data_IF_839163400978
#
_entry.id   IF_839163400978
#
_cell.length_a   1.000
_cell.length_b   1.000
_cell.length_c   1.000
_cell.angle_alpha   90.00
_cell.angle_beta   90.00
_cell.angle_gamma   90.00
#
_symmetry.space_group_name_H-M   'P 1'
#
loop_
_entity.id
_entity.type
_entity.pdbx_description
1 polymer ?
#
# COMPACT_ATOMS: atom_id res chain seq x y z
N UNK A 1 -48.47 -8.81 -5.32
CA UNK A 1 -47.20 -9.50 -6.50
C UNK A 1 -45.77 -8.76 -6.24
N UNK A 2 -45.30 -9.28 -5.33
CA UNK A 2 -43.47 -8.98 -5.51
C UNK A 2 -42.79 -9.77 -6.91
N UNK A 3 -42.25 -8.48 -7.80
CA UNK A 3 -41.38 -9.04 -8.82
C UNK A 3 -40.24 -9.67 -8.20
N UNK A 4 -40.01 -11.32 -8.52
CA UNK A 4 -39.16 -11.93 -8.15
C UNK A 4 -38.06 -11.10 -9.14
N UNK A 5 -36.69 -10.58 -8.17
CA UNK A 5 -35.52 -10.68 -8.81
C UNK A 5 -34.55 -11.80 -9.59
N UNK A 6 -34.33 -12.23 -10.82
CA UNK A 6 -33.94 -13.42 -10.56
C UNK A 6 -32.17 -13.42 -9.73
N UNK A 7 -32.12 -14.24 -8.34
CA UNK A 7 -31.64 -14.19 -7.98
C UNK A 7 -30.32 -15.52 -8.91
N UNK A 8 -29.10 -15.83 -8.31
CA UNK A 8 -27.55 -15.89 -8.90
C UNK A 8 -27.23 -16.40 -10.80
N UNK A 9 -26.13 -15.44 -10.75
CA UNK A 9 -25.51 -16.00 -11.89
C UNK A 9 -25.26 -17.16 -11.77
N UNK A 10 -24.93 -18.18 -12.38
CA UNK A 10 -24.05 -19.38 -12.24
C UNK A 10 -22.76 -19.09 -11.78
N UNK A 11 -22.06 -19.94 -11.09
CA UNK A 11 -20.84 -19.90 -10.90
C UNK A 11 -19.66 -19.47 -11.82
N UNK A 12 -19.68 -20.71 -13.03
CA UNK A 12 -19.26 -20.08 -14.48
C UNK A 12 -19.59 -18.43 -14.96
N UNK A 13 -20.53 -17.79 -14.40
CA UNK A 13 -20.45 -16.49 -14.92
C UNK A 13 -19.90 -15.40 -14.03
N UNK A 14 -19.66 -15.74 -13.21
CA UNK A 14 -19.17 -15.25 -11.92
C UNK A 14 -17.82 -15.37 -12.07
N UNK A 15 -17.01 -16.64 -12.08
CA UNK A 15 -16.39 -16.67 -12.68
C UNK A 15 -15.31 -15.82 -13.74
N UNK A 16 -16.45 -15.80 -14.88
CA UNK A 16 -15.75 -15.20 -15.60
C UNK A 16 -15.48 -14.05 -15.70
N UNK A 17 -16.02 -13.03 -14.88
CA UNK A 17 -16.54 -11.55 -14.49
C UNK A 17 -15.37 -11.42 -13.60
N UNK A 18 -15.12 -12.42 -12.53
CA UNK A 18 -13.64 -12.20 -11.65
C UNK A 18 -12.41 -11.59 -12.17
N UNK A 19 -12.35 -12.77 -13.44
CA UNK A 19 -11.16 -12.89 -14.10
C UNK A 19 -10.45 -11.54 -14.95
N UNK A 20 -11.63 -10.48 -15.23
CA UNK A 20 -11.68 -9.19 -15.95
C UNK A 20 -11.01 -8.29 -14.75
N UNK A 21 -11.07 -8.61 -13.55
CA UNK A 21 -10.81 -7.54 -12.33
C UNK A 21 -9.05 -7.98 -12.27
N UNK A 22 -8.26 -6.76 -12.27
CA UNK A 22 -6.70 -6.85 -12.13
C UNK A 22 -7.16 -7.44 -10.79
N UNK A 23 -7.12 -7.18 -10.02
CA UNK A 23 -7.11 -7.98 -8.58
C UNK A 23 -7.11 -9.42 -8.72
N UNK A 24 -8.43 -10.13 -9.05
CA UNK A 24 -8.34 -11.57 -9.56
C UNK A 24 -7.07 -12.20 -10.76
N UNK A 25 -6.47 -11.53 -11.66
CA UNK A 25 -5.39 -11.96 -12.53
C UNK A 25 -4.36 -12.59 -11.32
N UNK A 26 -4.33 -12.22 -10.19
CA UNK A 26 -3.38 -13.08 -9.51
C UNK A 26 -3.56 -14.62 -8.64
N UNK A 27 -4.84 -14.94 -8.86
CA UNK A 27 -5.44 -16.05 -8.52
C UNK A 27 -5.62 -16.94 -9.57
N UNK A 28 -5.46 -18.73 -9.47
CA UNK A 28 -5.60 -19.75 -9.95
C UNK A 28 -6.55 -19.96 -10.53
N UNK A 29 -7.22 -20.91 -11.64
CA UNK A 29 -8.43 -20.83 -12.10
C UNK A 29 -9.00 -21.57 -11.43
N UNK A 30 -8.26 -22.70 -10.57
CA UNK A 30 -9.24 -23.51 -9.57
C UNK A 30 -9.64 -22.52 -8.04
N UNK A 31 -8.59 -21.68 -7.94
CA UNK A 31 -8.87 -20.75 -6.90
C UNK A 31 -10.26 -19.57 -7.21
N UNK A 32 -9.76 -19.47 -8.38
CA UNK A 32 -11.57 -18.64 -8.71
C UNK A 32 -12.49 -19.16 -8.89
N UNK A 33 -12.57 -20.66 -9.29
CA UNK A 33 -13.80 -21.75 -9.26
C UNK A 33 -14.53 -21.52 -7.54
N UNK A 34 -13.12 -21.94 -6.50
CA UNK A 34 -13.76 -21.93 -4.98
C UNK A 34 -13.89 -20.54 -4.89
N UNK A 35 -13.64 -19.84 -5.18
CA UNK A 35 -13.41 -18.15 -4.57
C UNK A 35 -15.31 -17.48 -5.19
N UNK A 36 -15.53 -17.89 -6.50
CA UNK A 36 -16.76 -17.79 -6.75
C UNK A 36 -18.21 -18.63 -6.48
N UNK A 37 -17.87 -19.88 -6.33
CA UNK A 37 -18.64 -20.79 -5.37
C UNK A 37 -18.75 -20.15 -4.26
N UNK A 38 -18.00 -19.86 -3.34
CA UNK A 38 -18.26 -20.09 -1.71
C UNK A 38 -18.21 -18.27 -1.83
N UNK A 39 -18.54 -17.32 -2.27
CA UNK A 39 -18.74 -15.63 -2.62
C UNK A 39 -20.23 -15.54 -2.78
N UNK A 40 -21.52 -15.05 -2.01
CA UNK A 40 -22.25 -14.25 -1.44
C UNK A 40 -22.45 -13.24 -2.18
N UNK A 41 -23.55 -13.17 -3.21
CA UNK A 41 -24.20 -11.94 -4.19
C UNK A 41 -24.89 -11.37 -3.72
N UNK A 42 -24.91 -9.66 -3.45
CA UNK A 42 -25.62 -8.96 -2.52
C UNK A 42 -26.75 -7.83 -3.67
N UNK A 43 -27.73 -8.09 -3.94
CA UNK A 43 -28.28 -6.59 -4.88
C UNK A 43 -29.02 -6.27 -3.70
N UNK A 44 -28.69 -4.66 -4.28
CA UNK A 44 -29.32 -3.09 -3.07
C UNK A 44 -29.85 -2.86 -4.32
N UNK A 45 -30.67 -2.27 -3.41
CA UNK A 45 -31.91 -0.57 -4.66
C UNK A 45 -30.68 0.35 -4.27
N UNK A 46 -30.98 1.33 -5.65
CA UNK A 46 -30.51 2.09 -5.43
C UNK A 46 -30.69 3.27 -4.57
N UNK A 47 -29.74 4.20 -4.33
CA UNK A 47 -29.51 4.92 -2.46
C UNK A 47 -29.57 4.11 -1.53
N UNK A 48 -29.24 3.07 -1.43
CA UNK A 48 -29.25 1.64 -0.11
C UNK A 48 -27.77 2.45 0.35
N UNK A 49 -28.04 2.59 1.82
CA UNK A 49 -26.11 3.09 2.08
C UNK A 49 -25.67 1.61 2.78
N UNK A 50 -24.69 0.94 2.31
CA UNK A 50 -24.22 -0.46 2.39
C UNK A 50 -23.34 -0.34 4.05
N UNK A 51 -22.61 1.16 4.26
CA UNK A 51 -22.00 1.24 5.30
C UNK A 51 -21.68 2.64 5.97
N UNK A 52 -21.27 2.99 6.77
CA UNK A 52 -20.97 4.50 7.06
C UNK A 52 -19.51 4.75 7.73
N UNK A 53 -18.96 5.38 7.43
CA UNK A 53 -17.58 5.89 8.58
C UNK A 53 -17.63 5.79 9.53
N UNK A 54 -17.12 5.03 10.09
CA UNK A 54 -16.32 4.68 11.48
C UNK A 54 -17.29 2.92 11.91
N UNK A 55 -18.00 2.52 11.07
CA UNK A 55 -18.64 0.88 11.31
C UNK A 55 -17.55 0.13 11.24
N UNK A 56 -18.13 -0.88 12.05
CA UNK A 56 -16.79 -2.14 11.79
C UNK A 56 -16.90 -2.98 11.21
N UNK A 57 -16.21 -3.05 10.04
CA UNK A 57 -16.80 -3.51 8.39
C UNK A 57 -15.85 -4.70 8.83
N UNK A 58 -16.86 -6.14 8.31
CA UNK A 58 -16.28 -7.67 8.79
C UNK A 58 -15.98 -7.85 6.76
N UNK A 59 -16.66 -7.13 5.91
CA UNK A 59 -16.40 -7.65 4.30
C UNK A 59 -15.39 -6.62 3.73
N UNK A 60 -15.15 -6.63 1.98
CA UNK A 60 -14.70 -5.98 1.26
C UNK A 60 -15.64 -6.47 0.24
N UNK A 61 -16.10 -5.65 -0.63
CA UNK A 61 -16.99 -5.51 -1.79
C UNK A 61 -16.46 -6.18 -3.23
N UNK A 62 -17.03 -6.58 -4.44
CA UNK A 62 -16.40 -6.14 -5.88
C UNK A 62 -18.25 -5.80 -6.33
N UNK A 63 -17.63 -5.14 -6.79
CA UNK A 63 -18.97 -4.61 -7.92
C UNK A 63 -18.73 -4.91 -9.39
N UNK A 64 -20.70 -5.97 -9.28
CA UNK A 64 -20.67 -6.79 -10.88
C UNK A 64 -21.30 -5.53 -11.14
N UNK A 65 -22.38 -4.96 -11.15
CA UNK A 65 -23.26 -4.13 -12.05
C UNK A 65 -24.00 -2.77 -11.16
N UNK A 66 -23.72 -1.85 -11.75
CA UNK A 66 -24.49 -0.70 -11.48
C UNK A 66 -23.23 0.20 -10.55
N UNK A 67 -23.90 1.24 -9.80
CA UNK A 67 -22.54 2.28 -9.65
C UNK A 67 -22.72 2.55 -7.64
N UNK A 68 -21.55 2.50 -7.36
CA UNK A 68 -21.39 2.60 -5.83
C UNK A 68 -21.08 4.06 -5.20
N UNK A 69 -20.97 4.83 -4.86
CA UNK A 69 -21.06 6.11 -4.35
C UNK A 69 -19.75 6.10 -3.22
N UNK A 70 -18.49 6.11 -2.79
CA UNK A 70 -17.98 6.50 -1.76
C UNK A 70 -17.56 7.96 -1.22
N UNK A 71 -18.14 8.12 -0.31
CA UNK A 71 -18.07 9.65 0.50
C UNK A 71 -18.01 9.71 1.98
N UNK A 72 -16.95 10.98 2.23
CA UNK A 72 -16.83 11.24 4.08
C UNK A 72 -18.09 12.52 3.94
N UNK A 73 -18.84 12.44 4.98
CA UNK A 73 -19.74 13.30 5.55
C UNK A 73 -20.90 13.91 4.09
N UNK A 74 -20.32 14.92 3.28
CA UNK A 74 -21.12 15.27 2.48
C UNK A 74 -19.97 16.03 0.77
N UNK A 75 -18.79 15.58 1.14
CA UNK A 75 -17.88 15.09 0.24
C UNK A 75 -18.00 14.00 -0.30
N UNK A 76 -18.23 13.92 -1.55
CA UNK A 76 -17.89 12.43 -2.85
C UNK A 76 -16.56 12.52 -3.16
N UNK A 77 -16.15 11.57 -2.77
CA UNK A 77 -14.53 10.83 -2.97
C UNK A 77 -14.85 10.32 -4.49
N UNK A 78 -15.47 9.32 -4.53
CA UNK A 78 -15.35 8.47 -5.83
C UNK A 78 -16.94 7.69 -6.41
N UNK A 79 -17.47 7.68 -7.54
CA UNK A 79 -18.12 6.91 -7.56
C UNK A 79 -17.35 5.70 -8.45
N UNK A 80 -17.86 4.52 -7.85
CA UNK A 80 -17.22 3.15 -7.95
C UNK A 80 -17.86 2.77 -9.56
N UNK A 81 -17.23 2.22 -10.58
CA UNK A 81 -17.96 1.06 -11.32
C UNK A 81 -17.67 0.04 -11.68
N UNK A 82 -18.43 -1.12 -12.09
CA UNK A 82 -18.23 -2.37 -12.37
C UNK A 82 -16.91 -2.89 -12.76
N UNK A 83 -16.17 -4.17 -12.15
CA UNK A 83 -15.27 -4.37 -11.95
C UNK A 83 -14.18 -3.59 -10.29
N UNK A 84 -14.87 -2.46 -10.12
CA UNK A 84 -13.99 -1.83 -8.92
C UNK A 84 -14.23 -2.85 -7.19
N UNK A 85 -13.68 -2.56 -6.70
CA UNK A 85 -13.36 -3.43 -5.39
C UNK A 85 -13.18 -2.31 -4.39
N UNK A 86 -13.94 -2.61 -2.59
CA UNK A 86 -13.36 -1.47 -1.82
C UNK A 86 -14.45 -2.20 -0.88
N UNK A 87 -13.50 -1.69 0.43
CA UNK A 87 -14.22 -1.51 1.55
C UNK A 87 -13.34 -3.01 2.29
N UNK A 88 -12.45 -3.41 1.65
CA UNK A 88 -10.70 -3.72 2.10
C UNK A 88 -9.90 -3.17 3.55
N UNK A 89 -10.09 -2.05 3.60
CA UNK A 89 -9.29 -1.43 4.41
C UNK A 89 -9.68 -2.00 5.82
N UNK A 90 -10.80 -1.63 6.19
CA UNK A 90 -10.96 -2.46 7.77
C UNK A 90 -10.91 -4.06 7.47
N UNK A 91 -10.91 -4.90 6.61
CA UNK A 91 -9.83 -6.23 6.68
C UNK A 91 -8.13 -5.99 6.95
N UNK A 92 -7.82 -5.36 6.21
CA UNK A 92 -6.39 -5.16 6.34
C UNK A 92 -5.35 -4.51 7.18
N UNK A 93 -6.34 -3.19 7.70
CA UNK A 93 -5.95 -2.48 9.00
C UNK A 93 -6.42 -2.93 9.90
N UNK A 94 -7.42 -3.63 10.09
CA UNK A 94 -7.95 -3.86 11.62
C UNK A 94 -8.67 -2.69 12.03
N UNK A 95 -8.87 -1.82 11.41
CA UNK A 95 -9.43 0.06 11.57
C UNK A 95 -10.92 -0.14 10.96
N UNK A 96 -11.81 1.43 11.99
CA UNK A 96 -12.99 1.49 11.19
C UNK A 96 -13.18 1.60 9.89
N UNK A 97 -13.86 1.48 9.22
CA UNK A 97 -14.32 1.92 8.18
C UNK A 97 -14.10 3.51 7.98
N UNK A 98 -13.05 3.68 6.93
CA UNK A 98 -12.42 5.30 6.80
C UNK A 98 -13.58 6.04 5.71
N UNK A 99 -14.49 5.65 5.33
CA UNK A 99 -15.19 6.09 4.48
C UNK A 99 -16.79 5.48 4.29
N UNK A 100 -17.58 6.22 3.78
CA UNK A 100 -18.93 6.01 3.53
C UNK A 100 -19.11 5.16 2.90
N UNK A 101 -20.04 4.62 1.95
CA UNK A 101 -20.38 3.94 0.98
C UNK A 101 -22.14 3.49 0.77
N UNK A 102 -22.84 3.83 -0.63
CA UNK A 102 -23.82 3.98 -1.10
C UNK A 102 -23.86 3.50 -2.53
N UNK A 103 -24.87 2.90 -2.57
CA UNK A 103 -25.44 2.71 -4.48
C UNK A 103 -26.14 3.91 -4.48
N UNK A 104 -25.41 4.20 -6.28
CA UNK A 104 -26.38 5.49 -6.83
C UNK A 104 -27.55 4.84 -7.70
N UNK A 105 -27.58 3.98 -8.36
CA UNK A 105 -28.41 3.06 -8.93
C UNK A 105 -28.79 1.42 -8.50
N UNK A 106 -29.75 0.68 -9.11
CA UNK A 106 -29.94 -0.73 -8.91
C UNK A 106 -28.26 -1.55 -9.06
N UNK A 107 -27.66 -1.91 -8.07
CA UNK A 107 -26.43 -2.35 -8.22
C UNK A 107 -26.42 -3.74 -7.31
N UNK A 108 -25.77 -4.72 -8.26
CA UNK A 108 -25.14 -6.02 -7.57
C UNK A 108 -23.82 -6.45 -7.36
N UNK A 109 -23.63 -6.85 -6.26
CA UNK A 109 -22.14 -7.28 -5.87
C UNK A 109 -21.57 -8.27 -5.24
N UNK A 110 -20.75 -8.99 -5.48
CA UNK A 110 -19.74 -10.10 -4.39
C UNK A 110 -19.76 -9.18 -2.96
N UNK A 111 -19.98 -9.85 -1.93
CA UNK A 111 -19.46 -9.40 -0.48
C UNK A 111 -18.26 -11.05 0.05
N UNK A 112 -16.78 -10.60 0.24
CA UNK A 112 -16.04 -10.97 0.53
C UNK A 112 -16.08 -10.98 2.05
N UNK A 113 -16.42 -12.10 2.61
CA UNK A 113 -16.73 -11.62 4.47
C UNK A 113 -14.80 -11.84 4.87
N UNK A 114 -14.57 -11.91 6.13
CA UNK A 114 -13.49 -12.15 6.89
C UNK A 114 -12.59 -13.68 6.46
N UNK A 115 -13.83 -13.95 6.57
CA UNK A 115 -13.06 -15.72 6.45
C UNK A 115 -12.50 -16.00 5.55
N UNK A 116 -13.76 -15.35 4.37
CA UNK A 116 -13.24 -15.47 2.61
C UNK A 116 -12.14 -15.02 1.96
N UNK A 117 -11.55 -13.95 2.54
CA UNK A 117 -10.68 -12.81 2.89
C UNK A 117 -9.40 -13.49 3.44
N UNK A 118 -9.72 -14.27 4.64
CA UNK A 118 -8.72 -14.64 5.00
C UNK A 118 -8.15 -15.84 4.18
N UNK A 119 -9.00 -16.79 4.02
CA UNK A 119 -8.84 -17.81 2.91
C UNK A 119 -8.16 -17.70 1.57
N UNK A 120 -8.74 -16.98 0.93
CA UNK A 120 -8.12 -16.53 -0.49
C UNK A 120 -7.13 -15.52 -0.50
N UNK A 121 -7.69 -14.79 0.46
CA UNK A 121 -6.73 -13.35 -0.31
C UNK A 121 -5.46 -13.23 0.64
N UNK A 122 -5.87 -13.28 2.44
CA UNK A 122 -4.69 -13.12 2.84
C UNK A 122 -2.98 -14.33 3.00
N UNK A 123 -3.57 -15.38 2.10
CA UNK A 123 -2.62 -16.40 1.86
C UNK A 123 -1.71 -16.15 0.18
N UNK A 124 -2.27 -14.91 -0.22
CA UNK A 124 -2.27 -13.91 -1.70
C UNK A 124 -1.21 -13.04 -1.74
N UNK A 125 0.21 -12.71 -1.94
CA UNK A 125 0.77 -11.47 -1.49
C UNK A 125 0.39 -10.56 -2.47
N UNK A 126 0.85 -11.15 -3.27
CA UNK A 126 0.94 -10.23 -5.31
C UNK A 126 -0.95 -9.58 -5.06
N UNK A 127 -1.83 -10.09 -4.59
CA UNK A 127 -2.93 -9.74 -4.62
C UNK A 127 -3.08 -8.71 -3.28
N UNK A 128 -2.78 -8.76 -2.30
CA UNK A 128 -2.76 -7.96 -1.46
C UNK A 128 -1.77 -6.32 -1.70
N UNK A 129 -0.77 -6.71 -2.19
CA UNK A 129 0.19 -5.58 -3.03
C UNK A 129 -0.83 -5.06 -4.12
N UNK A 130 -1.62 -5.53 -4.68
CA UNK A 130 -2.00 -4.79 -5.33
C UNK A 130 -3.22 -4.16 -5.53
N UNK A 131 -3.90 -5.33 -4.03
CA UNK A 131 -4.99 -3.73 -3.19
C UNK A 131 -4.31 -2.70 -2.70
N UNK A 132 -3.15 -2.86 -1.88
CA UNK A 132 -2.51 -1.83 -1.26
C UNK A 132 -1.85 -0.99 -2.40
N UNK A 133 -1.62 -1.20 -3.27
CA UNK A 133 -1.14 0.11 -4.34
C UNK A 133 -2.35 0.84 -5.13
N UNK A 134 -3.36 -0.07 -5.40
CA UNK A 134 -4.87 0.52 -5.40
C UNK A 134 -5.20 1.57 -4.50
N UNK A 135 -4.84 0.73 -3.04
CA UNK A 135 -5.25 1.83 -1.53
C UNK A 135 -3.95 3.30 -1.61
N UNK A 136 -3.18 3.15 -1.88
CA UNK A 136 -1.82 4.18 -2.21
C UNK A 136 -2.39 5.10 -3.22
N UNK A 137 -2.84 4.56 -4.58
CA UNK A 137 -3.64 5.43 -5.02
C UNK A 137 -4.84 6.54 -5.33
N UNK A 138 -5.40 5.52 -4.44
CA UNK A 138 -6.75 5.96 -3.89
C UNK A 138 -6.79 7.11 -3.14
N UNK A 139 -5.36 6.66 -2.08
CA UNK A 139 -5.41 7.61 -1.11
C UNK A 139 -4.25 9.19 -1.52
N UNK A 140 -3.63 8.99 -2.60
CA UNK A 140 -3.26 9.57 -3.45
C UNK A 140 -4.07 10.62 -3.92
N UNK A 141 -5.20 9.86 -4.52
CA UNK A 141 -6.35 10.40 -4.96
C UNK A 141 -7.56 11.42 -4.03
N UNK A 142 -7.95 10.23 -2.71
CA UNK A 142 -8.05 11.05 -1.47
C UNK A 142 -7.25 12.15 -1.13
N UNK A 143 -5.98 12.30 -1.41
CA UNK A 143 -5.20 13.13 -0.97
C UNK A 143 -5.16 14.15 -2.32
N UNK A 144 -5.72 14.18 -3.15
CA UNK A 144 -5.92 14.85 -4.65
C UNK A 144 -7.00 15.57 -4.58
N UNK A 145 -8.24 14.87 -3.93
CA UNK A 145 -9.25 15.61 -3.78
C UNK A 145 -9.13 16.41 -2.42
N UNK A 146 -8.19 16.07 -1.43
CA UNK A 146 -8.08 17.12 -0.63
C UNK A 146 -7.43 18.08 -0.98
N UNK A 147 -6.75 18.29 -2.20
CA UNK A 147 -5.46 19.18 -2.50
C UNK A 147 -7.07 20.35 -3.31
N UNK A 148 -7.91 19.55 -4.05
CA UNK A 148 -8.65 20.26 -4.77
C UNK A 148 -9.78 20.99 -3.41
N UNK A 149 -9.42 20.81 -2.25
CA UNK A 149 -10.10 21.52 -1.32
C UNK A 149 -9.23 22.70 -0.70
N UNK A 150 -7.68 22.31 -1.03
CA UNK A 150 -6.86 23.82 -0.84
C UNK A 150 -7.42 24.33 -1.77
N UNK A 151 -7.54 25.54 -0.93
CA UNK A 151 -7.90 26.50 -2.07
C UNK A 151 -6.95 27.26 -2.89
N UNK A 152 -6.69 27.46 -3.98
CA UNK A 152 -5.49 28.37 -4.77
C UNK A 152 -5.22 29.43 -3.88
N UNK A 153 -4.00 29.88 -4.14
CA UNK A 153 -3.07 31.02 -3.60
C UNK A 153 -3.06 31.95 -4.64
N UNK A 154 -3.97 31.84 -5.72
CA UNK A 154 -3.88 33.10 -6.61
C UNK A 154 -4.47 34.51 -6.07
N UNK A 155 -4.27 35.50 -7.08
CA UNK A 155 -5.15 36.64 -6.21
C UNK A 155 -6.74 36.86 -6.72
N UNK A 156 -7.23 35.98 -7.62
CA UNK A 156 -8.20 35.63 -7.71
C UNK A 156 -9.45 35.24 -6.76
N UNK A 157 -8.45 33.82 -6.19
CA UNK A 157 -9.25 33.28 -4.70
C UNK A 157 -9.90 34.14 -3.67
N UNK A 158 -9.29 35.50 -3.67
CA UNK A 158 -9.44 36.20 -2.18
C UNK A 158 -8.80 35.72 -1.20
N UNK A 159 -8.41 34.50 -0.54
CA UNK A 159 -8.15 33.81 -0.14
C UNK A 159 -6.30 34.45 0.82
N UNK A 160 -6.59 35.42 2.16
CA UNK A 160 -5.39 35.51 2.71
C UNK A 160 -4.46 34.26 3.41
N UNK A 161 -3.46 33.97 2.46
CA UNK A 161 -2.64 32.50 2.92
C UNK A 161 -2.54 32.41 4.10
N UNK A 162 -1.96 33.90 4.75
CA UNK A 162 -1.42 33.87 5.95
C UNK A 162 -2.63 33.54 7.02
N UNK A 163 -3.77 33.98 7.19
CA UNK A 163 -5.32 33.66 7.48
C UNK A 163 -5.62 32.22 7.91
N UNK A 164 -5.02 31.66 6.31
CA UNK A 164 -5.39 30.20 5.92
C UNK A 164 -4.37 28.82 6.95
N UNK A 165 -3.15 29.50 6.52
CA UNK A 165 -2.17 28.68 7.56
C UNK A 165 -2.59 28.79 9.18
N UNK A 166 -3.22 29.60 9.44
CA UNK A 166 -3.00 30.59 11.12
C UNK A 166 -4.89 29.37 11.41
N UNK A 167 -5.10 29.44 10.77
CA UNK A 167 -6.72 28.52 11.07
C UNK A 167 -6.71 26.84 10.85
N UNK A 168 -5.86 26.72 10.17
CA UNK A 168 -5.61 25.29 9.56
C UNK A 168 -5.16 24.34 10.93
N UNK A 169 -5.60 23.00 11.05
CA UNK A 169 -5.11 22.07 12.11
C UNK A 169 -3.62 21.45 11.29
N UNK A 170 -3.70 21.96 9.96
CA UNK A 170 -2.41 21.44 9.00
C UNK A 170 -0.98 21.53 9.29
N UNK A 171 0.20 21.08 8.96
CA UNK A 171 1.46 21.39 9.14
C UNK A 171 1.93 22.32 7.89
N UNK A 172 1.95 24.07 8.23
CA UNK A 172 1.93 24.94 6.86
C UNK A 172 3.65 26.00 7.34
N UNK A 173 3.68 25.85 6.13
CA UNK A 173 5.33 26.38 6.11
C UNK A 173 5.02 27.41 5.08
N UNK A 174 5.55 28.20 4.98
CA UNK A 174 6.14 29.36 3.89
C UNK A 174 7.59 29.21 3.75
N UNK A 175 7.90 29.29 2.40
CA UNK A 175 8.91 29.85 1.99
C UNK A 175 9.65 30.39 1.21
N UNK A 176 10.83 31.80 0.93
CA UNK A 176 10.83 32.16 0.02
C UNK A 176 11.28 31.81 -1.05
N UNK A 177 11.28 31.91 -2.44
CA UNK A 177 11.70 31.00 -3.69
C UNK A 177 13.19 31.26 -3.88
N UNK A 178 13.61 32.23 -3.85
CA UNK A 178 14.98 32.73 -4.36
C UNK A 178 16.26 32.39 -3.10
N UNK A 179 15.41 32.63 -2.20
CA UNK A 179 16.88 32.29 -1.01
C UNK A 179 16.17 30.88 -0.28
N UNK A 180 15.28 30.09 -0.33
CA UNK A 180 14.68 29.03 0.54
C UNK A 180 14.60 28.96 1.54
N UNK A 181 14.22 30.32 2.66
CA UNK A 181 14.58 30.46 3.66
C UNK A 181 12.99 30.35 4.32
N UNK A 182 12.75 29.81 5.23
CA UNK A 182 11.11 29.81 5.58
C UNK A 182 10.89 31.19 6.16
N UNK A 183 9.61 31.86 5.67
CA UNK A 183 9.40 32.92 6.30
C UNK A 183 8.21 33.16 6.99
N UNK A 184 7.62 32.09 6.94
CA UNK A 184 6.22 31.42 7.68
C UNK A 184 6.30 30.40 8.28
N UNK A 185 5.52 30.07 9.23
CA UNK A 185 5.34 28.92 10.01
C UNK A 185 4.19 29.07 10.62
N UNK A 186 3.29 27.74 10.91
CA UNK A 186 2.08 27.65 11.77
C UNK A 186 2.43 26.98 12.64
N UNK A 187 1.64 27.09 14.05
CA UNK A 187 1.67 26.11 15.28
C UNK A 187 1.74 24.85 15.03
N UNK A 188 0.85 23.99 14.68
CA UNK A 188 0.96 22.50 13.94
C UNK A 188 2.59 22.40 13.55
N UNK A 189 2.63 23.13 12.54
CA UNK A 189 4.17 22.69 11.91
C UNK A 189 4.88 22.77 12.91
N UNK A 190 5.34 24.15 13.76
CA UNK A 190 6.55 24.10 15.03
C UNK A 190 6.27 23.25 15.41
N UNK A 191 5.19 22.68 16.14
CA UNK A 191 5.18 21.58 17.39
C UNK A 191 5.40 20.53 16.31
N UNK A 192 5.58 19.92 15.05
CA UNK A 192 5.72 18.65 15.13
C UNK A 192 7.37 18.47 14.55
N UNK A 193 8.02 19.36 13.72
CA UNK A 193 9.13 20.25 13.44
C UNK A 193 10.22 19.79 14.47
N UNK A 194 9.32 20.75 15.68
CA UNK A 194 10.24 20.79 17.42
C UNK A 194 10.66 22.01 17.04
N UNK A 195 10.80 23.02 15.95
CA UNK A 195 11.89 24.38 16.44
C UNK A 195 10.73 25.34 16.43
N UNK A 196 11.46 26.39 16.95
CA UNK A 196 10.38 27.88 17.29
C UNK A 196 10.29 28.53 15.61
N UNK A 197 9.26 29.39 15.61
CA UNK A 197 9.63 30.30 14.67
C UNK A 197 10.77 30.93 13.90
N UNK A 198 11.10 31.52 14.94
CA UNK A 198 12.70 32.21 14.85
C UNK A 198 13.44 31.53 14.81
N UNK A 199 13.51 30.03 14.82
CA UNK A 199 14.52 29.19 14.54
C UNK A 199 14.54 28.66 12.99
N UNK A 200 13.45 28.52 12.79
CA UNK A 200 12.82 28.21 11.22
C UNK A 200 12.79 29.20 10.34
N UNK A 201 13.13 30.38 10.65
CA UNK A 201 13.29 31.67 9.85
C UNK A 201 14.54 31.91 9.38
N UNK A 202 15.97 31.15 10.43
CA UNK A 202 16.95 31.39 10.19
C UNK A 202 17.54 29.94 8.95
N UNK A 203 16.39 28.86 8.40
CA UNK A 203 16.75 27.69 8.33
C UNK A 203 16.88 27.67 6.47
N UNK A 204 16.99 27.03 5.96
CA UNK A 204 16.94 26.86 4.73
C UNK A 204 16.25 25.18 4.11
N UNK A 205 15.14 25.39 3.54
CA UNK A 205 14.21 24.30 3.29
C UNK A 205 15.05 22.64 3.44
N UNK A 206 15.95 23.09 2.53
CA UNK A 206 16.74 21.73 3.07
C UNK A 206 17.30 21.07 4.24
N UNK A 207 17.62 21.77 5.18
CA UNK A 207 18.12 22.06 6.11
C UNK A 207 16.83 20.72 7.31
N UNK A 208 15.50 20.99 6.87
CA UNK A 208 14.63 20.21 7.23
C UNK A 208 14.30 19.11 6.30
N UNK A 209 14.00 19.49 4.92
CA UNK A 209 14.14 18.49 3.85
C UNK A 209 15.34 17.71 3.35
N UNK A 210 15.99 16.47 4.76
CA UNK A 210 17.37 16.20 4.83
C UNK A 210 17.28 14.82 3.33
N UNK A 211 16.31 14.66 2.80
CA UNK A 211 16.46 13.67 1.89
C UNK A 211 16.67 14.21 0.26
N UNK A 212 16.20 15.58 0.32
CA UNK A 212 16.64 16.60 -1.12
C UNK A 212 17.31 17.05 -1.34
N UNK A 213 18.45 17.34 -2.55
CA UNK A 213 19.00 18.17 -2.67
C UNK A 213 19.12 19.55 -3.38
N UNK A 214 19.92 20.15 -3.92
CA UNK A 214 19.32 21.51 -4.93
C UNK A 214 19.13 20.82 -6.45
N UNK A 215 19.25 20.05 -7.25
CA UNK A 215 18.74 19.36 -8.28
C UNK A 215 17.41 18.81 -7.97
N UNK A 216 17.35 18.26 -6.85
CA UNK A 216 15.62 18.23 -6.47
C UNK A 216 14.94 19.46 -6.53
N UNK A 217 15.05 19.92 -5.74
CA UNK A 217 14.81 21.92 -5.49
C UNK A 217 14.63 22.04 -7.07
N UNK A 218 14.97 22.52 -8.36
CA UNK A 218 15.00 22.58 -9.18
C UNK A 218 14.06 22.28 -9.98
N UNK A 219 13.91 20.56 -10.22
CA UNK A 219 13.10 19.61 -10.35
C UNK A 219 11.58 20.01 -9.96
N UNK A 220 11.47 20.18 -8.51
CA UNK A 220 10.16 20.17 -8.01
C UNK A 220 9.81 21.45 -8.22
N UNK A 221 10.08 22.51 -8.20
CA UNK A 221 9.57 24.07 -8.00
C UNK A 221 9.60 24.78 -9.32
N UNK A 222 10.51 24.57 -10.38
CA UNK A 222 10.52 24.59 -11.57
C UNK A 222 9.19 24.63 -12.13
N UNK A 223 7.84 23.63 -12.49
CA UNK A 223 7.03 23.82 -13.25
C UNK A 223 5.89 24.59 -11.96
N UNK A 224 6.16 24.75 -10.78
CA UNK A 224 5.73 26.13 -10.59
C UNK A 224 5.75 27.65 -10.93
N UNK A 225 6.89 27.51 -11.16
CA UNK A 225 7.74 29.03 -11.35
C UNK A 225 7.35 29.01 -13.48
N UNK A 226 7.02 28.22 -13.72
CA UNK A 226 6.96 28.25 -15.22
C UNK A 226 5.50 28.38 -15.38
N UNK A 227 4.55 27.88 -14.07
CA UNK A 227 3.08 27.83 -13.88
C UNK A 227 1.95 26.90 -14.95
N UNK A 228 3.15 25.54 -14.87
CA UNK A 228 3.07 24.56 -15.72
C UNK A 228 1.35 24.05 -14.86
N UNK A 229 1.69 24.04 -13.62
CA UNK A 229 0.82 23.18 -13.05
C UNK A 229 0.56 24.11 -11.67
N UNK A 230 -0.50 24.23 -11.52
CA UNK A 230 -0.65 24.93 -9.94
C UNK A 230 0.04 24.41 -8.63
N UNK A 231 0.12 23.00 -8.44
CA UNK A 231 0.41 21.83 -7.65
C UNK A 231 1.65 21.51 -8.18
N UNK A 232 2.49 21.36 -7.12
CA UNK A 232 3.51 19.99 -6.50
C UNK A 232 3.22 19.21 -5.55
N UNK A 233 3.57 18.07 -5.66
CA UNK A 233 3.60 16.56 -4.63
C UNK A 233 4.65 16.03 -5.01
N UNK A 234 4.99 15.88 -3.48
CA UNK A 234 6.30 14.96 -3.36
C UNK A 234 6.05 14.34 -1.76
N UNK A 235 7.55 13.07 -1.99
CA UNK A 235 7.88 12.81 -0.37
C UNK A 235 8.88 12.84 -0.19
N UNK A 236 9.18 13.43 0.63
CA UNK A 236 10.68 13.51 1.43
C UNK A 236 10.70 13.25 3.12
N UNK A 237 12.22 12.91 3.27
CA UNK A 237 12.07 12.93 4.64
C UNK A 237 13.06 14.15 5.49
N UNK A 238 11.80 13.98 6.47
CA UNK A 238 12.33 15.02 7.72
C UNK A 238 13.09 15.23 8.76
N UNK A 239 13.58 16.06 9.72
CA UNK A 239 14.45 15.90 10.25
C UNK A 239 13.73 16.75 11.82
N UNK A 240 13.52 16.33 12.14
CA UNK A 240 13.44 17.33 13.85
C UNK A 240 14.09 17.93 14.36
N UNK A 241 14.11 19.32 15.05
CA UNK A 241 14.84 19.46 16.05
C UNK A 241 16.08 18.48 17.29
N UNK A 242 15.07 17.74 17.39
CA UNK A 242 15.35 16.71 18.31
C UNK A 242 16.29 15.57 17.64
N UNK A 243 17.03 15.68 16.10
CA UNK A 243 17.23 14.88 15.60
C UNK A 243 16.36 13.64 14.99
N UNK A 244 15.52 13.33 15.12
CA UNK A 244 14.45 12.02 14.64
C UNK A 244 14.42 12.51 13.39
N UNK A 245 13.91 10.94 12.63
CA UNK A 245 13.30 11.53 11.45
C UNK A 245 12.44 10.97 10.73
N UNK A 246 11.61 11.37 10.00
CA UNK A 246 10.14 10.99 9.79
C UNK A 246 9.73 11.48 7.80
N UNK A 247 9.44 10.38 7.41
CA UNK A 247 8.93 10.38 5.72
C UNK A 247 7.48 11.67 5.90
N UNK A 248 7.11 12.49 5.14
CA UNK A 248 6.48 13.69 4.71
C UNK A 248 6.17 13.33 3.47
N UNK A 249 4.79 13.57 2.96
CA UNK A 249 4.14 13.89 1.58
C UNK A 249 4.16 15.38 1.65
N UNK A 250 4.82 16.05 0.94
CA UNK A 250 4.93 17.83 0.25
C UNK A 250 3.84 18.39 -0.80
N UNK A 251 2.87 19.04 -0.14
CA UNK A 251 2.14 19.72 -1.05
C UNK A 251 2.55 21.25 -1.00
N UNK A 252 2.89 21.56 -2.21
CA UNK A 252 3.48 22.59 -2.68
C UNK A 252 2.21 23.37 -3.84
N UNK A 253 2.03 24.64 -3.24
CA UNK A 253 1.52 26.15 -4.12
C UNK A 253 2.43 27.43 -3.84
N UNK A 254 2.51 27.90 -5.71
CA UNK A 254 3.12 29.26 -5.38
C UNK A 254 1.86 29.98 -4.66
N UNK A 255 2.50 31.39 -4.06
CA UNK A 255 1.76 32.57 -3.42
C UNK A 255 3.13 33.71 -4.30
N UNK A 256 2.47 34.19 -4.97
CA UNK A 256 2.94 35.41 -5.63
C UNK A 256 2.99 37.22 -5.13
N UNK A 257 1.81 37.14 -4.11
CA UNK A 257 1.85 38.35 -3.84
C UNK A 257 2.19 38.39 -2.40
N UNK A 258 2.86 37.77 -1.59
CA UNK A 258 3.27 37.87 -0.28
C UNK A 258 4.94 38.28 0.14
N UNK A 259 5.21 39.82 0.03
CA UNK A 259 5.81 40.29 0.27
C UNK A 259 6.64 40.18 -0.91
N UNK A 260 7.99 40.50 -0.84
CA UNK A 260 9.03 40.97 -2.21
C UNK A 260 8.88 40.22 -3.70
N UNK A 261 9.05 39.33 -3.02
CA UNK A 261 9.41 37.99 -4.01
C UNK A 261 8.55 36.83 -3.86
N UNK A 262 8.44 35.59 -4.77
CA UNK A 262 7.41 34.42 -4.85
C UNK A 262 8.15 33.58 -3.82
N UNK A 263 6.42 33.25 -2.74
CA UNK A 263 6.69 32.54 -1.93
C UNK A 263 6.01 31.24 -2.17
N UNK A 264 6.44 29.94 -1.98
CA UNK A 264 5.90 28.51 -2.05
C UNK A 264 5.33 28.34 -0.33
N UNK A 265 3.96 27.94 -0.40
CA UNK A 265 3.33 27.52 0.78
C UNK A 265 3.37 26.03 0.79
N UNK A 266 3.51 25.51 1.36
CA UNK A 266 3.52 23.36 1.95
C UNK A 266 2.94 23.36 2.89
N UNK A 267 2.17 22.36 2.48
CA UNK A 267 1.06 21.41 3.65
C UNK A 267 2.36 20.21 3.31
N UNK A 268 2.81 19.52 4.91
CA UNK A 268 3.33 18.62 5.23
C UNK A 268 2.36 17.59 5.49
N UNK A 269 2.43 16.32 5.43
CA UNK A 269 1.50 15.19 6.14
C UNK A 269 2.67 14.43 6.34
N UNK A 270 2.74 13.85 7.62
CA UNK A 270 3.74 12.76 8.48
C UNK A 270 3.14 11.57 8.00
N UNK A 271 3.63 10.73 6.74
CA UNK A 271 3.20 9.14 6.29
C UNK A 271 4.03 8.13 7.33
N UNK A 272 4.69 8.45 7.88
CA UNK A 272 5.31 7.29 8.91
C UNK A 272 4.58 5.75 9.27
N UNK A 273 3.24 6.13 9.90
CA UNK A 273 2.41 4.82 9.34
C UNK A 273 1.99 4.21 8.58
N UNK A 274 1.75 4.97 7.48
CA UNK A 274 1.40 4.34 6.36
C UNK A 274 2.67 3.50 5.77
N UNK A 275 3.63 4.55 6.00
CA UNK A 275 5.27 3.51 5.44
C UNK A 275 5.11 2.30 6.11
N UNK A 276 4.96 2.36 7.75
CA UNK A 276 5.26 1.20 8.80
C UNK A 276 4.55 0.22 8.26
N UNK A 277 3.08 0.33 7.80
CA UNK A 277 1.86 -0.52 7.60
C UNK A 277 2.53 -0.98 5.90
N UNK A 278 2.99 -0.41 5.07
CA UNK A 278 3.57 -0.85 4.29
C UNK A 278 4.52 -1.57 3.77
N UNK A 279 5.44 -1.30 4.28
CA UNK A 279 6.54 -2.71 5.06
C UNK A 279 6.57 -3.38 5.61
N UNK A 280 5.78 -3.62 6.76
CA UNK A 280 5.27 -4.66 7.69
C UNK A 280 4.20 -5.70 6.52
N UNK A 281 3.75 -5.09 5.68
CA UNK A 281 3.07 -6.08 4.86
C UNK A 281 4.03 -6.74 3.83
N UNK A 282 4.90 -5.99 4.00
CA UNK A 282 6.17 -6.13 2.64
C UNK A 282 6.90 -7.76 3.28
N UNK A 283 7.48 -7.33 4.43
CA UNK A 283 7.84 -8.33 5.32
C UNK A 283 6.89 -9.49 5.10
N UNK A 284 5.75 -9.50 5.61
CA UNK A 284 4.97 -10.92 5.45
C UNK A 284 4.80 -11.43 4.62
N UNK A 285 4.79 -10.65 3.42
CA UNK A 285 4.67 -10.91 2.06
C UNK A 285 5.70 -11.84 1.27
N UNK A 286 6.49 -11.53 1.45
CA UNK A 286 8.15 -12.04 0.93
C UNK A 286 8.92 -12.53 1.96
N UNK A 287 9.06 -12.20 3.28
CA UNK A 287 9.87 -12.74 4.01
C UNK A 287 9.25 -14.08 5.08
N UNK A 288 10.03 -14.89 5.59
CA UNK A 288 9.68 -15.89 6.93
C UNK A 288 9.91 -15.19 7.86
N UNK A 289 9.01 -14.61 9.03
CA UNK A 289 9.29 -14.00 10.32
C UNK A 289 10.21 -14.57 10.82
N UNK A 290 10.10 -16.12 11.39
CA UNK A 290 11.01 -16.68 12.34
C UNK A 290 12.33 -16.56 11.83
N UNK A 291 13.18 -16.33 10.49
CA UNK A 291 14.24 -16.38 9.88
C UNK A 291 15.16 -14.98 9.54
N UNK A 292 13.71 -14.60 8.81
CA UNK A 292 14.11 -13.54 8.25
C UNK A 292 14.38 -13.28 6.57
N UNK A 293 14.79 -14.51 5.94
CA UNK A 293 14.83 -14.70 5.05
C UNK A 293 13.62 -14.77 3.79
N UNK A 294 14.11 -14.76 2.58
CA UNK A 294 12.77 -15.08 1.98
C UNK A 294 11.83 -16.01 1.84
N UNK A 295 10.43 -15.57 1.87
CA UNK A 295 10.02 -16.88 2.44
C UNK A 295 9.72 -17.06 0.74
N UNK A 296 8.54 -18.76 0.62
CA UNK A 296 8.37 -19.48 -0.41
C UNK A 296 8.06 -18.28 -1.64
N UNK A 297 6.99 -17.53 -1.47
CA UNK A 297 6.44 -16.35 -2.06
C UNK A 297 7.97 -15.29 -2.79
N UNK A 298 8.80 -15.15 -1.90
CA UNK A 298 9.85 -14.56 -2.40
C UNK A 298 10.75 -15.54 -3.47
N UNK A 299 11.10 -16.43 -3.09
CA UNK A 299 11.59 -17.78 -3.52
C UNK A 299 11.32 -17.71 -5.11
N UNK A 300 10.02 -18.42 -5.15
CA UNK A 300 9.53 -18.10 -6.48
C UNK A 300 9.47 -17.49 -7.47
N UNK A 301 8.70 -15.74 -6.92
CA UNK A 301 9.12 -14.86 -7.82
C UNK A 301 10.52 -14.75 -8.32
N UNK A 302 11.55 -14.66 -7.37
CA UNK A 302 13.02 -14.73 -8.04
C UNK A 302 12.99 -16.04 -8.83
N UNK A 303 12.87 -16.94 -8.74
CA UNK A 303 12.99 -18.67 -9.52
C UNK A 303 12.51 -18.10 -10.38
N UNK A 304 11.04 -17.31 -11.48
CA UNK A 304 10.27 -16.77 -11.91
C UNK A 304 11.38 -16.11 -13.22
N UNK A 305 11.81 -15.00 -12.68
CA UNK A 305 13.26 -14.19 -12.92
C UNK A 305 14.44 -14.85 -13.49
N UNK A 306 15.02 -15.15 -12.78
CA UNK A 306 16.24 -16.20 -12.91
C UNK A 306 15.54 -16.90 -14.10
N UNK A 307 14.75 -18.40 -14.08
CA UNK A 307 14.81 -18.83 -15.34
C UNK A 307 14.07 -18.07 -16.73
N UNK A 308 13.68 -16.97 -16.51
CA UNK A 308 13.24 -16.40 -17.66
C UNK A 308 14.84 -15.39 -18.39
N UNK A 309 15.35 -15.20 -17.77
CA UNK A 309 16.80 -14.53 -17.09
C UNK A 309 17.93 -15.75 -18.03
N UNK A 310 17.64 -16.72 -17.62
CA UNK A 310 18.54 -17.78 -18.35
C UNK A 310 18.25 -18.32 -19.25
N UNK A 311 16.64 -18.40 -19.87
CA UNK A 311 16.16 -18.90 -20.81
C UNK A 311 17.06 -17.52 -22.34
N UNK A 312 17.02 -16.64 -21.76
CA UNK A 312 17.18 -15.59 -22.86
C UNK A 312 18.62 -15.77 -22.76
N UNK A 313 19.76 -16.11 -21.64
CA UNK A 313 20.82 -16.45 -21.95
C UNK A 313 21.80 -17.74 -22.33
N UNK A 314 20.66 -18.42 -22.20
CA UNK A 314 21.16 -19.77 -23.11
C UNK A 314 21.57 -20.53 -21.60
N UNK A 315 21.26 -20.16 -20.91
CA UNK A 315 22.11 -20.83 -19.36
C UNK A 315 21.05 -21.71 -18.78
N UNK A 316 21.48 -22.15 -17.41
CA UNK A 316 20.82 -23.21 -16.57
C UNK A 316 20.59 -22.77 -15.31
N UNK A 317 19.52 -22.71 -14.68
CA UNK A 317 19.30 -22.81 -13.31
C UNK A 317 19.41 -23.88 -12.24
N UNK A 318 20.01 -23.96 -11.13
CA UNK A 318 20.14 -24.50 -10.23
C UNK A 318 18.93 -23.92 -8.96
N UNK A 319 18.76 -25.04 -8.54
CA UNK A 319 18.01 -25.21 -7.33
C UNK A 319 18.34 -26.34 -5.90
N UNK A 320 18.73 -25.79 -5.23
CA UNK A 320 19.22 -27.03 -3.95
C UNK A 320 18.07 -26.68 -2.85
N UNK A 321 17.10 -27.98 -2.53
CA UNK A 321 16.57 -27.95 -1.12
C UNK A 321 17.49 -28.62 -0.45
N UNK A 322 17.67 -27.88 0.83
CA UNK A 322 18.59 -28.28 2.18
C UNK A 322 17.26 -28.29 3.48
N UNK A 323 16.71 -30.06 3.67
CA UNK A 323 16.13 -29.79 4.82
C UNK A 323 17.01 -29.93 5.84
N UNK A 324 16.66 -29.73 7.23
CA UNK A 324 17.25 -29.30 8.26
C UNK A 324 17.13 -30.70 9.24
N UNK A 325 17.39 -32.12 8.93
CA UNK A 325 16.89 -33.32 9.42
C UNK A 325 17.17 -33.21 11.14
N UNK A 326 15.96 -33.42 12.20
CA UNK A 326 16.13 -33.23 13.40
C UNK A 326 16.17 -31.96 13.82
N UNK A 327 15.17 -30.62 13.47
CA UNK A 327 15.31 -29.53 14.09
C UNK A 327 13.98 -29.86 15.06
N UNK A 328 13.27 -30.54 15.38
CA UNK A 328 12.03 -31.06 15.80
C UNK A 328 12.33 -31.60 17.22
N UNK A 329 13.90 -32.41 16.91
CA UNK A 329 13.59 -32.85 18.84
C UNK A 329 14.60 -31.85 19.17
N UNK A 330 15.44 -30.95 18.79
CA UNK A 330 16.27 -29.89 19.74
C UNK A 330 14.79 -29.24 21.00
N UNK A 331 13.48 -28.71 19.99
CA UNK A 331 12.89 -27.96 20.22
C UNK A 331 11.97 -28.70 21.74
N UNK A 332 11.83 -30.12 21.48
CA UNK A 332 11.22 -31.00 22.57
C UNK A 332 12.21 -30.79 24.02
N UNK A 333 13.20 -31.10 24.27
CA UNK A 333 14.19 -31.43 24.73
C UNK A 333 14.46 -30.03 25.97
N UNK A 334 14.44 -28.20 24.85
CA UNK A 334 15.32 -27.25 25.89
C UNK A 334 14.32 -26.52 26.35
N UNK A 335 12.75 -27.25 26.22
CA UNK A 335 11.49 -25.88 26.82
C UNK A 335 10.99 -25.08 26.65
N UNK A 336 12.27 -24.26 25.49
CA UNK A 336 12.11 -22.87 24.93
C UNK A 336 10.81 -22.55 24.44
N UNK A 337 10.15 -21.35 23.97
CA UNK A 337 9.36 -20.72 23.52
C UNK A 337 9.41 -20.65 21.98
N UNK A 338 8.88 -21.00 21.33
CA UNK A 338 9.23 -20.87 19.54
C UNK A 338 10.04 -18.93 19.53
N UNK A 339 11.26 -19.02 19.09
CA UNK A 339 11.63 -17.96 19.06
C UNK A 339 13.54 -18.19 19.42
N UNK A 340 14.29 -19.56 19.93
CA UNK A 340 15.29 -18.66 20.28
C UNK A 340 16.53 -19.10 19.40
N UNK A 341 17.47 -18.89 19.57
CA UNK A 341 18.83 -18.03 18.73
C UNK A 341 19.31 -19.43 17.72
N UNK A 342 19.05 -20.57 18.36
CA UNK A 342 19.03 -21.69 17.09
C UNK A 342 18.38 -21.41 15.67
N UNK A 343 17.59 -20.93 15.31
CA UNK A 343 16.83 -20.24 14.05
C UNK A 343 17.50 -19.44 13.24
N UNK A 344 18.39 -18.70 14.53
CA UNK A 344 19.52 -17.83 13.21
C UNK A 344 20.61 -18.44 12.72
N UNK A 345 21.44 -19.63 12.71
CA UNK A 345 22.22 -20.22 12.89
C UNK A 345 22.80 -20.38 11.34
N UNK A 346 22.06 -20.53 10.20
CA UNK A 346 21.95 -21.16 8.87
C UNK A 346 22.01 -20.32 7.94
N UNK A 347 21.91 -18.38 7.93
CA UNK A 347 22.43 -17.97 6.91
C UNK A 347 23.21 -16.57 6.98
N UNK A 348 24.43 -18.12 6.09
CA UNK A 348 25.23 -17.40 5.27
C UNK A 348 25.12 -16.68 3.93
N UNK A 349 25.75 -15.72 3.94
CA UNK A 349 25.59 -15.18 2.24
C UNK A 349 25.79 -15.61 1.23
N UNK A 350 25.27 -15.74 0.03
CA UNK A 350 25.51 -16.18 -0.77
C UNK A 350 25.65 -15.40 -1.89
N UNK A 351 26.92 -16.06 -2.42
CA UNK A 351 27.85 -15.40 -3.73
C UNK A 351 26.95 -14.48 -4.62
N UNK A 352 27.42 -13.59 -5.31
CA UNK A 352 26.78 -13.08 -6.30
C UNK A 352 25.88 -13.55 -7.27
N UNK A 353 24.51 -13.47 -7.00
CA UNK A 353 23.76 -14.15 -7.91
C UNK A 353 23.16 -15.57 -7.22
N UNK A 354 23.38 -16.00 -5.75
CA UNK A 354 22.56 -16.70 -5.30
C UNK A 354 21.40 -16.09 -4.44
N UNK A 355 19.93 -16.68 -4.67
CA UNK A 355 18.95 -16.14 -2.91
C UNK A 355 18.69 -17.69 -2.65
N UNK A 356 18.74 -18.06 -1.14
CA UNK A 356 18.24 -18.49 0.57
C UNK A 356 16.85 -18.27 0.75
N UNK A 357 15.93 -19.40 0.75
CA UNK A 357 14.53 -18.90 1.39
C UNK A 357 14.00 -20.06 2.45
N UNK A 358 13.31 -20.12 3.03
CA UNK A 358 12.99 -20.80 3.85
C UNK A 358 11.49 -21.30 3.32
N UNK A 359 11.65 -22.57 3.11
CA UNK A 359 10.06 -23.30 2.59
C UNK A 359 9.65 -24.01 3.84
N UNK A 360 8.75 -23.49 4.22
CA UNK A 360 8.17 -23.45 4.97
C UNK A 360 6.63 -25.20 5.45
N UNK A 361 6.92 -26.12 5.51
CA UNK A 361 5.65 -26.95 6.21
C UNK A 361 5.95 -27.79 7.51
N UNK A 362 5.00 -27.84 8.25
CA UNK A 362 4.58 -28.90 9.19
C UNK A 362 4.33 -30.39 8.81
N UNK A 363 4.07 -30.64 7.68
CA UNK A 363 3.93 -32.32 7.07
C UNK A 363 4.88 -33.17 6.98
N UNK A 364 5.74 -33.47 7.50
CA UNK A 364 6.18 -34.87 7.08
C UNK A 364 5.33 -35.84 6.40
N UNK A 365 5.62 -36.72 5.33
CA UNK A 365 5.11 -38.19 5.42
C UNK A 365 4.53 -38.76 3.76
N UNK A 366 6.17 -38.32 3.34
CA UNK A 366 5.97 -39.10 1.95
C UNK A 366 7.44 -39.47 1.58
N UNK A 367 7.64 -40.91 1.61
CA UNK A 367 8.56 -41.65 1.76
C UNK A 367 8.46 -42.11 -0.02
N UNK A 368 9.75 -41.41 -0.69
CA UNK A 368 9.86 -41.85 -2.08
C UNK A 368 10.82 -43.28 -2.17
N UNK A 369 10.33 -44.04 -2.44
CA UNK A 369 11.47 -45.07 -2.75
C UNK A 369 12.15 -45.47 -4.10
N UNK A 370 13.45 -45.00 -3.77
CA UNK A 370 14.59 -45.32 -4.79
C UNK A 370 14.45 -46.85 -5.23
N UNK A 371 13.64 -47.53 -6.32
CA UNK A 371 14.36 -48.84 -6.87
C UNK A 371 16.03 -48.71 -7.10
N UNK A 372 16.95 -49.18 -6.85
CA UNK A 372 17.50 -49.42 -7.63
C UNK A 372 18.29 -49.45 -8.98
N UNK A 373 19.71 -48.57 -9.52
CA UNK A 373 20.12 -48.73 -9.96
C UNK A 373 21.38 -49.71 -10.33
N UNK A 374 21.21 -51.01 -10.64
CA UNK A 374 22.42 -52.10 -10.29
C UNK A 374 23.49 -51.53 -11.63
N UNK A 375 24.61 -51.75 -11.39
CA UNK A 375 25.44 -51.25 -12.50
C UNK A 375 26.20 -52.43 -13.36
N UNK A 376 26.40 -52.23 -14.57
CA UNK A 376 26.87 -53.63 -15.33
C UNK A 376 28.07 -52.80 -16.10
N UNK A 377 29.49 -53.34 -16.10
CA UNK A 377 30.66 -53.15 -16.43
C UNK A 377 31.05 -53.19 -18.08
N UNK A 378 31.84 -52.21 -18.41
CA UNK A 378 32.52 -52.36 -19.58
C UNK A 378 33.06 -53.90 -19.33
N UNK A 379 33.03 -54.61 -20.55
CA UNK A 379 34.19 -55.41 -21.27
C UNK A 379 34.31 -55.35 -23.03
#
# INVERSE_FOLDING_TARGET
>A
MTPSVPAFRAAEEKKLFLKRIDLMTFFSEDTLDELAADCSEIVLDANTVLFEKGDTGKSMYILLEGEVLIYIEKKNLATLKPGAYFGEMSLIESQPRTASAKTLVPSTLIEINEELFERYFANQPRALMAMMRNLSARSRKISSDLAASLPSMDEESGVDPIAFMNDTYLDVLLFDLETFKFTQANAPACREVGYSPEDLFKMHFLDLAISLDQEDIDRLFEPLIQNIRPMTVFEAVYRRKNGSTYPVECRCQLVKNLGTHPQVMVWSQDITERKQLEEQIRQMAYYDPLTGLSNRNLLNDRLEVALTAASVANEKVGILFLDLDHFQNHQRHTGSRPGGPASQAGGGPAEKGGAAGRHGGPHGGGRVRHRGAQPHKRR
#
